data_IF_079591407714
#
_entry.id   IF_079591407714
#
_cell.length_a   1.000
_cell.length_b   1.000
_cell.length_c   1.000
_cell.angle_alpha   90.00
_cell.angle_beta   90.00
_cell.angle_gamma   90.00
#
_symmetry.space_group_name_H-M   'P 1'
#
loop_
_entity.id
_entity.type
_entity.pdbx_description
1 polymer ?
#
# COMPACT_ATOMS: atom_id res chain seq x y z
N UNK A 1 17.71 -23.14 -4.65
CA UNK A 1 16.81 -23.79 -3.45
C UNK A 1 16.22 -23.13 -2.53
N UNK A 2 14.88 -23.29 -2.11
CA UNK A 2 14.59 -22.22 -0.78
C UNK A 2 14.72 -23.55 0.01
N UNK A 3 14.38 -24.67 0.64
CA UNK A 3 14.64 -25.44 1.43
C UNK A 3 13.89 -26.86 1.57
N UNK A 4 13.97 -27.13 2.12
CA UNK A 4 13.31 -28.89 1.92
C UNK A 4 12.70 -28.87 3.34
N UNK A 5 11.07 -29.12 3.09
CA UNK A 5 10.07 -29.96 3.90
C UNK A 5 9.52 -30.97 3.87
N UNK A 6 9.93 -32.32 4.59
CA UNK A 6 9.41 -33.19 5.00
C UNK A 6 8.45 -33.71 5.97
N UNK A 7 7.53 -32.31 5.97
CA UNK A 7 6.18 -32.74 6.97
C UNK A 7 5.31 -31.63 6.45
N UNK A 8 3.69 -32.66 6.19
CA UNK A 8 2.40 -32.11 6.00
C UNK A 8 1.89 -30.95 6.76
N UNK A 9 1.18 -29.85 6.41
CA UNK A 9 1.44 -29.86 5.03
C UNK A 9 2.94 -28.68 4.58
N UNK A 10 3.09 -29.43 3.74
CA UNK A 10 4.35 -28.74 2.67
C UNK A 10 3.91 -26.76 2.39
N UNK A 11 4.96 -26.21 3.55
CA UNK A 11 4.29 -24.67 3.89
C UNK A 11 5.85 -24.10 3.80
N UNK A 12 5.83 -22.92 3.04
CA UNK A 12 7.22 -21.68 2.83
C UNK A 12 6.59 -20.63 2.93
N UNK A 13 6.59 -20.05 4.17
CA UNK A 13 6.04 -18.97 4.54
C UNK A 13 7.47 -17.68 4.23
N UNK A 14 7.77 -16.83 3.65
CA UNK A 14 8.00 -15.06 3.23
C UNK A 14 8.25 -14.41 4.43
N UNK A 15 7.91 -14.98 5.84
CA UNK A 15 8.63 -14.29 6.87
C UNK A 15 9.77 -15.30 7.48
N UNK A 16 9.81 -16.34 6.92
CA UNK A 16 10.75 -17.66 7.44
C UNK A 16 12.30 -17.48 6.69
N UNK A 17 11.55 -17.27 5.03
CA UNK A 17 12.66 -17.83 3.60
C UNK A 17 13.33 -16.17 3.20
N UNK A 18 13.78 -15.54 3.34
CA UNK A 18 14.18 -14.40 2.90
C UNK A 18 14.32 -14.27 1.14
N UNK A 19 14.56 -15.81 0.35
CA UNK A 19 14.17 -15.65 -0.70
C UNK A 19 12.73 -15.27 -1.25
N UNK A 20 12.02 -16.06 -0.42
CA UNK A 20 10.11 -15.31 -0.84
C UNK A 20 9.83 -14.34 -0.06
N UNK A 21 10.75 -13.48 0.39
CA UNK A 21 10.22 -11.77 1.16
C UNK A 21 10.73 -11.19 0.44
N UNK A 22 9.78 -9.88 0.45
CA UNK A 22 10.16 -8.32 -0.42
C UNK A 22 10.86 -8.57 -1.60
N UNK A 23 10.18 -9.39 -2.46
CA UNK A 23 10.53 -9.54 -4.09
C UNK A 23 10.19 -8.76 -4.43
N UNK A 24 11.42 -8.08 -5.34
CA UNK A 24 11.46 -6.53 -6.23
C UNK A 24 10.33 -6.93 -7.43
N UNK A 25 10.17 -6.27 -8.15
CA UNK A 25 8.76 -6.70 -9.69
C UNK A 25 9.86 -7.09 -10.60
N UNK A 26 9.40 -8.07 -10.83
CA UNK A 26 9.84 -9.28 -11.84
C UNK A 26 9.65 -10.60 -12.03
N UNK A 27 9.24 -10.56 -13.46
CA UNK A 27 8.85 -12.30 -13.59
C UNK A 27 9.86 -13.49 -12.47
N UNK A 28 9.25 -14.23 -11.54
CA UNK A 28 9.65 -15.76 -11.24
C UNK A 28 9.44 -16.76 -11.94
N UNK A 29 10.29 -17.80 -11.78
CA UNK A 29 9.78 -18.97 -11.72
C UNK A 29 9.64 -20.08 -10.61
N UNK A 30 8.67 -20.74 -10.02
CA UNK A 30 8.75 -21.46 -9.38
C UNK A 30 8.27 -22.90 -9.36
N UNK A 31 9.76 -23.53 -8.83
CA UNK A 31 9.55 -25.21 -9.09
C UNK A 31 9.28 -25.98 -8.14
N UNK A 32 8.58 -26.84 -7.64
CA UNK A 32 8.72 -27.86 -7.01
C UNK A 32 8.61 -28.94 -7.31
N UNK A 33 9.60 -29.92 -6.23
CA UNK A 33 10.31 -31.14 -6.73
C UNK A 33 9.74 -32.65 -5.50
N UNK A 34 8.94 -33.31 -5.77
CA UNK A 34 8.64 -34.52 -5.08
C UNK A 34 9.66 -35.55 -5.17
N UNK A 35 10.36 -36.48 -4.07
CA UNK A 35 11.04 -37.29 -4.35
C UNK A 35 10.25 -38.20 -3.29
N UNK A 36 10.06 -39.40 -3.76
CA UNK A 36 9.30 -40.69 -3.04
C UNK A 36 10.82 -41.17 -2.25
N UNK A 37 9.88 -42.50 -1.56
CA UNK A 37 11.13 -43.24 -0.16
C UNK A 37 11.65 -44.03 -1.29
N UNK A 38 11.64 -44.90 -2.54
CA UNK A 38 12.25 -45.09 -3.36
C UNK A 38 12.60 -44.41 -4.17
N UNK A 39 13.50 -43.12 -4.05
CA UNK A 39 14.14 -42.36 -4.84
C UNK A 39 13.19 -41.98 -6.05
N UNK A 40 12.28 -42.17 -6.07
CA UNK A 40 11.54 -41.65 -7.57
C UNK A 40 11.13 -40.46 -7.13
N UNK A 41 11.14 -39.28 -8.51
CA UNK A 41 11.29 -37.95 -8.70
C UNK A 41 10.03 -37.23 -9.94
N UNK A 42 9.49 -36.32 -9.02
CA UNK A 42 8.73 -35.98 -10.39
C UNK A 42 8.61 -34.04 -10.16
N UNK A 43 8.30 -33.29 -10.74
CA UNK A 43 8.40 -31.77 -11.03
C UNK A 43 7.47 -31.26 -11.79
N UNK A 44 6.79 -29.77 -10.81
CA UNK A 44 6.18 -28.86 -11.72
C UNK A 44 7.02 -27.44 -11.26
N UNK A 45 6.58 -26.31 -12.84
CA UNK A 45 7.23 -25.18 -12.34
C UNK A 45 5.47 -24.35 -12.64
N UNK A 46 5.51 -23.41 -11.97
CA UNK A 46 4.60 -22.03 -12.58
C UNK A 46 5.62 -20.77 -12.33
N UNK A 47 4.95 -19.77 -13.33
CA UNK A 47 5.54 -18.47 -13.73
C UNK A 47 4.78 -17.78 -13.12
N UNK A 48 5.12 -16.28 -12.72
CA UNK A 48 4.22 -15.70 -11.74
C UNK A 48 4.99 -14.19 -11.89
N UNK A 49 4.51 -12.74 -11.96
CA UNK A 49 4.77 -11.65 -11.92
C UNK A 49 4.58 -11.07 -10.46
N UNK A 50 5.49 -10.68 -9.89
CA UNK A 50 5.71 -9.45 -8.97
C UNK A 50 5.73 -8.31 -10.04
N UNK A 51 4.76 -7.46 -9.44
CA UNK A 51 4.43 -6.02 -10.42
C UNK A 51 4.87 -5.19 -9.16
N UNK A 52 5.38 -3.94 -9.42
CA UNK A 52 5.44 -2.74 -7.92
C UNK A 52 4.18 -2.60 -8.20
N UNK A 53 4.06 -2.25 -6.13
CA UNK A 53 2.84 -1.50 -6.65
C UNK A 53 2.64 -0.16 -6.97
N UNK A 54 2.00 -0.36 -8.07
CA UNK A 54 0.92 0.59 -9.08
C UNK A 54 0.38 1.81 -8.26
N UNK A 55 0.51 1.39 -6.82
CA UNK A 55 0.18 2.50 -6.02
C UNK A 55 0.90 4.00 -5.55
N UNK A 56 1.23 4.75 -6.75
CA UNK A 56 1.52 6.25 -6.72
C UNK A 56 0.74 6.80 -5.88
N UNK A 57 1.67 7.95 -5.32
CA UNK A 57 1.18 8.47 -4.04
C UNK A 57 0.08 9.49 -4.65
N UNK A 58 -1.17 9.15 -3.88
CA UNK A 58 -2.55 9.80 -4.53
C UNK A 58 -2.09 10.88 -3.75
N UNK A 59 -2.65 12.21 -3.92
CA UNK A 59 -2.63 13.58 -3.63
C UNK A 59 -4.03 13.25 -2.26
N UNK A 60 -3.74 14.02 -1.31
CA UNK A 60 -4.63 14.89 0.25
C UNK A 60 -5.77 15.42 -0.61
N UNK A 61 -6.85 15.06 -0.53
CA UNK A 61 -8.32 15.71 -0.79
C UNK A 61 -8.35 16.93 1.00
N UNK A 62 -8.64 18.09 0.10
CA UNK A 62 -9.16 19.15 1.24
C UNK A 62 -10.06 19.80 1.06
N UNK A 63 -11.35 20.05 1.95
CA UNK A 63 -12.55 20.76 1.90
C UNK A 63 -12.51 21.51 3.03
N UNK A 64 -13.09 22.72 2.62
CA UNK A 64 -13.23 23.97 3.56
C UNK A 64 -15.03 23.42 4.60
N UNK A 65 -15.44 23.47 5.69
CA UNK A 65 -16.60 23.11 6.22
C UNK A 65 -17.33 24.20 6.14
N UNK A 66 -16.36 24.82 6.90
CA UNK A 66 -16.96 26.27 6.93
C UNK A 66 -15.59 27.70 6.85
N UNK A 67 -16.17 28.91 6.34
CA UNK A 67 -17.32 29.26 5.88
C UNK A 67 -17.58 28.73 4.95
N UNK A 68 -18.51 28.67 4.13
CA UNK A 68 -19.06 28.26 2.97
C UNK A 68 -19.29 30.20 1.98
N UNK A 69 -19.43 29.52 0.80
CA UNK A 69 -19.31 30.48 -0.35
C UNK A 69 -20.62 31.52 -0.05
N UNK A 70 -20.33 32.94 -0.44
CA UNK A 70 -20.62 33.08 0.07
C UNK A 70 -21.99 34.13 1.47
N UNK A 71 -21.11 33.53 2.31
CA UNK A 71 -21.47 33.69 3.73
C UNK A 71 -20.83 35.36 3.55
N UNK A 72 -22.08 36.23 4.81
CA UNK A 72 -21.41 37.72 5.27
C UNK A 72 -21.24 37.30 6.72
N UNK A 73 -19.98 38.20 7.15
CA UNK A 73 -20.11 38.20 8.57
C UNK A 73 -20.00 39.49 8.90
N UNK A 74 -20.31 39.88 10.16
CA UNK A 74 -20.59 41.31 10.37
C UNK A 74 -19.03 41.73 10.54
N UNK A 75 -19.02 42.92 11.18
CA UNK A 75 -17.48 43.68 11.05
C UNK A 75 -17.51 42.96 12.68
N UNK A 76 -15.85 42.48 13.26
CA UNK A 76 -15.84 42.15 14.33
C UNK A 76 -16.03 41.25 14.83
N UNK A 77 -16.43 40.02 14.21
CA UNK A 77 -16.51 38.78 14.21
C UNK A 77 -15.53 37.85 14.20
N UNK A 78 -15.06 37.08 15.04
CA UNK A 78 -14.04 36.35 15.02
C UNK A 78 -13.86 35.03 14.65
N UNK A 79 -14.10 34.72 13.08
CA UNK A 79 -14.64 33.56 12.03
C UNK A 79 -13.84 32.74 12.94
N UNK A 80 -14.97 31.29 12.88
CA UNK A 80 -14.19 30.17 13.02
C UNK A 80 -13.82 29.41 11.70
N UNK A 81 -12.86 28.65 11.40
CA UNK A 81 -12.66 27.97 9.96
C UNK A 81 -12.83 26.87 10.21
N UNK A 82 -13.43 25.92 9.70
CA UNK A 82 -13.38 24.62 9.56
C UNK A 82 -12.91 23.86 8.47
N UNK A 83 -12.52 23.04 8.55
CA UNK A 83 -11.44 22.35 7.50
C UNK A 83 -11.54 20.88 7.84
N UNK A 84 -11.92 19.64 6.09
CA UNK A 84 -11.46 18.39 6.27
C UNK A 84 -10.67 18.28 5.45
N UNK A 85 -9.05 17.28 5.70
CA UNK A 85 -8.54 17.03 4.70
C UNK A 85 -8.42 15.17 5.09
N UNK A 86 -8.49 14.48 3.67
CA UNK A 86 -7.98 13.31 3.89
C UNK A 86 -6.88 12.66 2.84
N UNK A 87 -5.86 12.01 2.97
CA UNK A 87 -5.01 11.34 2.11
C UNK A 87 -5.70 9.96 1.96
N UNK A 88 -6.11 9.07 0.15
CA UNK A 88 -6.77 7.56 0.31
C UNK A 88 -5.65 6.41 0.12
N UNK A 89 -4.58 7.07 0.51
CA UNK A 89 -3.42 6.19 0.35
C UNK A 89 -2.29 6.20 1.42
N UNK A 90 -2.34 7.29 1.99
CA UNK A 90 -1.58 7.81 3.35
C UNK A 90 -2.24 8.39 4.47
N UNK A 91 -1.32 9.55 5.18
CA UNK A 91 -1.78 10.13 6.11
C UNK A 91 -1.64 12.24 5.99
N UNK A 92 -2.21 12.23 6.31
CA UNK A 92 -2.38 13.79 6.11
C UNK A 92 -1.28 14.09 7.09
N UNK A 93 0.01 14.87 6.69
CA UNK A 93 0.88 15.40 7.61
C UNK A 93 0.78 17.01 7.97
N UNK A 94 0.19 18.02 7.54
CA UNK A 94 -0.18 18.92 7.72
C UNK A 94 -1.02 19.73 6.94
N UNK A 95 -1.73 20.55 7.38
CA UNK A 95 -3.28 21.51 6.79
C UNK A 95 -2.33 23.06 7.09
N UNK A 96 -2.48 23.83 6.11
CA UNK A 96 -2.51 25.28 6.09
C UNK A 96 -3.93 26.10 6.04
N UNK A 97 -3.65 27.31 6.35
CA UNK A 97 -4.70 28.27 6.06
C UNK A 97 -4.09 29.36 5.54
N UNK A 98 -4.56 30.20 4.31
CA UNK A 98 -4.59 30.84 4.27
C UNK A 98 -5.57 32.48 4.25
N UNK A 99 -5.72 33.54 4.60
CA UNK A 99 -6.13 34.67 4.49
C UNK A 99 -6.09 35.81 3.40
N UNK A 100 -6.72 35.61 2.53
CA UNK A 100 -5.86 36.36 1.42
C UNK A 100 -7.72 37.79 1.02
N UNK A 101 -6.93 39.01 1.17
CA UNK A 101 -7.89 40.14 1.14
C UNK A 101 -7.72 40.64 -0.52
N UNK A 102 -9.13 40.95 -1.22
CA UNK A 102 -8.99 41.21 -2.60
C UNK A 102 -9.23 43.04 -2.28
N UNK A 103 -8.20 43.44 -2.81
CA UNK A 103 -8.30 45.04 -3.33
C UNK A 103 -9.15 45.31 -4.22
#
# INVERSE_FOLDING_TARGET
MISQDDSVPYEWAGSTFSQLANLQPGTYTLQATATDNRGATNQTSIVFNVVASTGGNLLPIVDIITPKQGNNFPVGTNLKVQVNANDPDGTVSRVLIYLMVEH
#
